data_IF_874970166001
#
_entry.id   IF_874970166001
#
_cell.length_a   1.000
_cell.length_b   1.000
_cell.length_c   1.000
_cell.angle_alpha   90.00
_cell.angle_beta   90.00
_cell.angle_gamma   90.00
#
_symmetry.space_group_name_H-M   'P 1'
#
loop_
_entity.id
_entity.type
_entity.pdbx_description
1 polymer ?
#
# COMPACT_ATOMS: atom_id res chain seq x y z
N UNK A 1 -10.11 12.28 -12.87
CA UNK A 1 -10.02 13.64 -11.95
C UNK A 1 -8.85 13.75 -11.06
N UNK A 2 -8.03 14.67 -11.37
CA UNK A 2 -7.04 15.00 -10.52
C UNK A 2 -5.99 13.91 -9.74
N UNK A 3 -4.16 13.52 -9.93
CA UNK A 3 -3.79 12.93 -8.87
C UNK A 3 -2.41 12.77 -10.40
N UNK A 4 -1.60 12.73 -10.05
CA UNK A 4 -0.20 12.44 -11.47
C UNK A 4 0.56 11.35 -10.78
N UNK A 5 0.00 10.87 -9.52
CA UNK A 5 0.99 9.65 -9.21
C UNK A 5 1.14 8.74 -9.75
N UNK A 6 2.61 8.71 -10.49
CA UNK A 6 3.03 7.87 -10.93
C UNK A 6 3.56 6.48 -10.41
N UNK A 7 3.62 4.96 -10.25
CA UNK A 7 4.01 4.20 -9.43
C UNK A 7 3.42 3.60 -8.50
N UNK A 8 2.74 4.03 -8.14
CA UNK A 8 2.11 3.34 -6.39
C UNK A 8 2.01 1.58 -7.28
N UNK A 9 2.22 0.64 -6.49
CA UNK A 9 1.95 -0.36 -6.61
C UNK A 9 1.06 -1.24 -5.27
N UNK A 10 0.03 -1.91 -5.39
CA UNK A 10 -0.81 -2.89 -4.96
C UNK A 10 -1.11 -4.23 -5.20
N UNK A 11 -1.87 -4.82 -4.67
CA UNK A 11 -2.17 -6.23 -4.35
C UNK A 11 -3.79 -5.77 -4.76
N UNK A 12 -4.25 -6.34 -5.54
CA UNK A 12 -5.65 -6.94 -5.51
C UNK A 12 -5.93 -8.57 -5.07
N UNK A 13 -6.82 -8.41 -4.03
CA UNK A 13 -6.87 -9.14 -2.84
C UNK A 13 -8.42 -9.62 -3.46
N UNK A 14 -8.88 -9.85 -4.33
CA UNK A 14 -10.58 -10.41 -4.62
C UNK A 14 -10.59 -10.94 -6.18
N UNK A 15 -11.37 -12.40 -5.71
CA UNK A 15 -11.71 -13.32 -6.68
C UNK A 15 -12.88 -12.55 -7.55
N UNK A 16 -13.55 -11.02 -7.55
CA UNK A 16 -14.29 -10.80 -7.77
C UNK A 16 -13.69 -9.82 -9.66
N UNK A 17 -14.38 -10.20 -10.49
CA UNK A 17 -14.32 -9.66 -12.00
C UNK A 17 -14.04 -8.39 -11.55
N UNK A 18 -12.65 -7.20 -12.07
CA UNK A 18 -12.28 -6.19 -11.67
C UNK A 18 -12.07 -5.53 -13.05
N UNK A 19 -12.57 -4.49 -13.68
CA UNK A 19 -11.88 -3.90 -15.15
C UNK A 19 -10.73 -2.87 -14.74
N UNK A 20 -10.11 -2.76 -15.73
CA UNK A 20 -8.75 -2.44 -15.32
C UNK A 20 -8.92 -0.78 -16.04
N UNK A 21 -8.16 0.35 -15.57
CA UNK A 21 -8.49 1.48 -16.24
C UNK A 21 -7.09 1.42 -17.42
N UNK A 22 -6.85 1.97 -18.85
CA UNK A 22 -5.88 2.14 -19.32
C UNK A 22 -4.72 2.33 -19.08
N UNK A 23 -4.87 3.48 -17.69
CA UNK A 23 -3.19 3.78 -17.34
C UNK A 23 -2.56 3.02 -15.89
N UNK A 24 -3.56 1.52 -16.17
CA UNK A 24 -3.22 0.67 -14.67
C UNK A 24 -2.49 -0.65 -15.62
N UNK A 25 -1.17 -0.93 -15.22
CA UNK A 25 -0.39 -1.94 -15.42
C UNK A 25 -1.00 -3.18 -14.44
N UNK A 26 -0.74 -4.45 -14.92
CA UNK A 26 -1.08 -5.54 -14.00
C UNK A 26 0.25 -6.55 -14.51
N UNK A 27 0.63 -7.02 -13.38
CA UNK A 27 2.03 -7.85 -13.52
C UNK A 27 1.70 -9.15 -12.74
N UNK A 28 1.79 -10.08 -13.51
CA UNK A 28 1.17 -11.46 -13.14
C UNK A 28 2.61 -12.90 -13.65
N UNK A 29 2.60 -13.67 -12.43
CA UNK A 29 3.76 -14.05 -12.40
C UNK A 29 3.66 -15.42 -11.54
N UNK A 30 3.34 -16.81 -11.51
CA UNK A 30 3.53 -17.96 -11.41
C UNK A 30 5.24 -18.31 -10.03
N UNK A 31 6.18 -17.59 -10.75
CA UNK A 31 7.31 -17.95 -10.15
C UNK A 31 7.53 -16.98 -9.40
N UNK A 32 7.44 -15.66 -8.94
CA UNK A 32 8.04 -14.60 -7.84
C UNK A 32 6.61 -14.74 -7.07
N UNK A 33 6.87 -14.29 -5.67
CA UNK A 33 5.86 -13.81 -4.67
C UNK A 33 5.31 -12.81 -4.89
N UNK A 34 4.43 -12.30 -5.06
CA UNK A 34 3.80 -11.37 -5.20
C UNK A 34 3.89 -10.23 -4.39
N UNK A 35 3.74 -10.77 -2.94
CA UNK A 35 3.78 -10.08 -2.07
C UNK A 35 5.58 -9.31 -1.87
N UNK A 36 6.72 -10.61 -2.11
CA UNK A 36 8.15 -9.86 -2.18
C UNK A 36 8.22 -8.62 -3.73
N UNK A 37 7.82 -8.72 -4.53
CA UNK A 37 7.73 -7.96 -5.60
C UNK A 37 6.88 -6.45 -5.30
N UNK A 38 5.74 -6.93 -4.73
CA UNK A 38 4.90 -5.47 -4.16
C UNK A 38 5.85 -4.63 -3.46
N UNK A 39 6.73 -5.40 -2.47
CA UNK A 39 7.41 -4.44 -1.37
C UNK A 39 8.42 -4.07 -2.03
N UNK A 40 9.22 -4.93 -3.01
CA UNK A 40 10.69 -4.54 -3.68
C UNK A 40 10.24 -3.33 -4.42
N UNK A 41 8.73 -3.22 -5.05
CA UNK A 41 8.53 -2.27 -6.08
C UNK A 41 8.25 -1.24 -5.57
N UNK A 42 7.59 -1.05 -4.51
CA UNK A 42 7.64 -0.22 -3.52
C UNK A 42 8.79 0.59 -2.66
N UNK A 43 10.15 0.05 -2.54
CA UNK A 43 11.29 0.48 -1.90
C UNK A 43 11.28 2.37 -2.82
N UNK A 44 11.80 3.06 -2.17
CA UNK A 44 12.40 4.36 -2.47
C UNK A 44 13.67 4.00 -3.86
N UNK A 45 14.43 3.29 -3.62
CA UNK A 45 15.13 3.03 -4.93
C UNK A 45 13.97 2.94 -6.17
N UNK A 46 13.33 1.84 -6.16
CA UNK A 46 12.20 1.07 -7.34
C UNK A 46 11.26 2.47 -7.62
N UNK A 47 10.88 3.09 -6.55
CA UNK A 47 10.46 4.19 -6.77
C UNK A 47 10.71 5.20 -7.98
N UNK A 48 12.13 5.47 -7.14
CA UNK A 48 13.04 6.55 -8.01
C UNK A 48 13.29 5.79 -9.44
N UNK A 49 13.91 4.54 -9.96
CA UNK A 49 13.81 3.90 -11.13
C UNK A 49 12.40 4.32 -11.96
N UNK A 50 11.62 3.86 -11.35
CA UNK A 50 10.28 3.82 -12.18
C UNK A 50 9.94 5.35 -12.43
N UNK A 51 9.98 6.13 -11.60
CA UNK A 51 9.90 7.80 -11.84
C UNK A 51 11.13 8.13 -12.71
N UNK A 52 11.87 7.55 -12.87
CA UNK A 52 13.11 8.36 -14.08
C UNK A 52 13.29 7.19 -15.64
N UNK A 53 12.26 6.40 -15.36
CA UNK A 53 11.76 5.75 -17.18
C UNK A 53 10.08 6.42 -17.48
N UNK A 54 9.79 7.21 -16.37
CA UNK A 54 8.31 7.87 -16.87
C UNK A 54 8.51 8.74 -17.63
N UNK A 55 7.99 8.83 -19.10
CA UNK A 55 7.53 10.02 -19.57
C UNK A 55 6.27 11.08 -19.82
N UNK A 56 6.86 12.17 -20.10
CA UNK A 56 5.64 13.27 -19.99
C UNK A 56 5.90 14.00 -18.57
N UNK A 57 5.04 15.39 -18.90
CA UNK A 57 5.18 16.59 -18.00
C UNK A 57 4.42 16.48 -17.13
N UNK A 58 3.25 17.38 -17.22
CA UNK A 58 2.24 17.09 -16.17
C UNK A 58 1.96 16.07 -15.68
N UNK A 59 1.62 15.15 -16.61
CA UNK A 59 1.40 13.72 -16.11
C UNK A 59 2.21 12.92 -16.60
N UNK A 60 3.43 12.38 -15.79
CA UNK A 60 3.87 11.02 -16.35
C UNK A 60 3.43 9.95 -16.33
N UNK A 61 3.78 9.34 -17.27
CA UNK A 61 3.27 7.68 -17.80
C UNK A 61 4.72 6.98 -17.90
N UNK A 62 4.24 5.18 -17.35
CA UNK A 62 5.53 4.44 -17.85
C UNK A 62 4.56 3.71 -18.73
N UNK A 63 5.36 3.12 -20.21
CA UNK A 63 4.95 2.42 -20.72
C UNK A 63 5.40 0.93 -20.45
N UNK A 64 4.85 -0.16 -20.91
CA UNK A 64 5.04 -1.82 -20.38
C UNK A 64 6.76 -2.08 -20.82
N UNK A 65 7.22 -1.65 -21.84
CA UNK A 65 8.48 -1.42 -22.37
C UNK A 65 9.52 -1.02 -21.28
N UNK A 66 9.04 0.07 -20.74
CA UNK A 66 9.96 0.48 -19.95
C UNK A 66 10.10 0.11 -18.64
N UNK A 67 8.81 -0.53 -17.80
CA UNK A 67 8.61 -1.07 -16.53
C UNK A 67 9.49 -2.25 -16.85
N UNK A 68 9.00 -3.37 -17.87
CA UNK A 68 9.62 -4.36 -17.89
C UNK A 68 11.33 -4.30 -18.40
N UNK A 69 12.28 -3.40 -18.45
CA UNK A 69 13.95 -3.34 -18.95
C UNK A 69 14.39 -3.09 -17.18
N UNK A 70 13.19 -2.92 -16.12
CA UNK A 70 13.81 -2.63 -14.85
C UNK A 70 14.21 -4.03 -14.43
N UNK A 71 15.89 -4.22 -13.79
CA UNK A 71 16.29 -5.30 -13.10
C UNK A 71 16.04 -5.57 -12.03
N UNK A 72 15.23 -6.79 -11.38
CA UNK A 72 14.95 -6.83 -9.93
C UNK A 72 15.77 -8.30 -9.64
N UNK A 73 16.14 -8.17 -8.25
CA UNK A 73 17.30 -9.12 -7.50
C UNK A 73 15.72 -10.00 -7.38
N UNK A 74 16.66 -11.39 -7.75
CA UNK A 74 15.78 -12.51 -7.95
C UNK A 74 16.16 -13.68 -7.25
N UNK A 75 16.03 -13.87 -5.56
CA UNK A 75 16.53 -14.77 -4.79
C UNK A 75 15.78 -15.89 -4.73
N UNK A 76 15.81 -17.16 -4.11
CA UNK A 76 15.24 -18.08 -4.45
C UNK A 76 13.48 -17.99 -3.82
N UNK A 77 12.48 -18.92 -4.27
CA UNK A 77 11.41 -18.69 -3.84
C UNK A 77 11.12 -18.81 -2.45
N UNK A 78 11.78 -19.57 -1.68
CA UNK A 78 11.95 -19.71 -0.45
C UNK A 78 12.34 -18.43 0.42
N UNK A 79 13.28 -17.85 0.05
CA UNK A 79 13.47 -16.12 0.31
C UNK A 79 13.22 -15.21 0.08
N UNK A 80 11.99 -15.22 -0.93
CA UNK A 80 11.03 -14.45 -1.15
C UNK A 80 9.78 -14.45 -0.28
N UNK A 81 9.31 -15.64 -0.01
CA UNK A 81 8.20 -16.37 1.04
C UNK A 81 9.04 -15.57 2.37
N UNK A 82 10.24 -15.62 2.52
CA UNK A 82 10.86 -15.37 4.17
C UNK A 82 10.68 -13.61 4.45
N UNK A 83 11.10 -13.15 3.22
CA UNK A 83 11.25 -11.46 3.50
C UNK A 83 9.52 -11.34 2.99
N UNK A 84 8.80 -11.58 2.72
CA UNK A 84 7.26 -11.73 2.46
C UNK A 84 6.69 -11.24 3.89
N UNK A 85 6.39 -12.73 4.06
CA UNK A 85 6.34 -12.88 5.58
C UNK A 85 6.15 -12.31 6.82
N UNK A 86 7.93 -11.37 6.57
CA UNK A 86 8.78 -10.82 7.72
C UNK A 86 7.74 -9.16 7.81
N UNK A 87 8.08 -8.80 6.49
CA UNK A 87 7.19 -6.88 6.41
C UNK A 87 5.70 -7.85 6.45
N UNK A 88 4.89 -8.60 6.34
CA UNK A 88 3.46 -8.75 6.54
C UNK A 88 3.38 -8.74 7.93
N UNK A 89 4.09 -9.65 8.50
CA UNK A 89 3.79 -9.47 10.33
C UNK A 89 4.24 -8.32 10.79
N UNK A 90 5.36 -7.74 10.51
CA UNK A 90 5.35 -6.21 10.66
C UNK A 90 4.25 -4.92 10.32
N UNK A 91 3.46 -4.97 9.14
CA UNK A 91 2.52 -4.10 9.04
C UNK A 91 1.34 -4.97 9.50
N UNK A 92 1.24 -6.43 9.91
CA UNK A 92 -0.14 -6.54 10.67
C UNK A 92 0.05 -5.73 11.82
N UNK A 93 1.05 -6.22 12.33
CA UNK A 93 1.32 -5.11 13.77
C UNK A 93 0.84 -3.71 13.88
N UNK A 94 1.71 -3.05 13.14
CA UNK A 94 1.00 -1.41 12.46
C UNK A 94 -0.26 -1.26 12.29
N UNK A 95 -1.15 -2.13 11.71
CA UNK A 95 -2.10 -1.98 11.35
C UNK A 95 -3.14 -2.19 12.63
N UNK A 96 -2.96 -3.47 13.65
CA UNK A 96 -3.40 -3.64 15.16
C UNK A 96 -3.69 -2.05 15.85
N UNK A 97 -1.85 -2.12 16.20
CA UNK A 97 -1.65 -0.53 16.95
C UNK A 97 -2.18 0.47 16.23
N UNK A 98 -2.31 0.91 15.10
CA UNK A 98 -3.29 2.19 14.35
C UNK A 98 -4.66 1.73 14.43
N UNK A 99 -5.21 0.73 14.82
CA UNK A 99 -6.99 0.36 14.81
C UNK A 99 -7.09 0.39 16.42
N UNK A 100 -6.00 0.32 17.47
CA UNK A 100 -6.21 0.31 18.68
C UNK A 100 -6.09 2.04 19.17
N UNK A 101 -5.45 2.64 18.51
CA UNK A 101 -4.88 4.05 18.74
C UNK A 101 -6.27 4.58 18.10
N UNK A 102 -7.00 4.43 17.16
CA UNK A 102 -8.08 5.49 16.37
C UNK A 102 -9.33 5.37 17.73
N UNK A 103 -9.29 3.59 18.25
CA UNK A 103 -10.32 3.24 19.18
C UNK A 103 -10.38 4.16 20.31
N UNK A 104 -8.84 4.43 20.74
CA UNK A 104 -9.12 4.99 21.93
C UNK A 104 -9.15 6.40 21.96
N UNK A 105 -9.00 7.31 20.40
CA UNK A 105 -9.36 8.53 20.48
C UNK A 105 -10.10 8.87 20.35
N UNK A 106 -11.09 7.49 19.53
CA UNK A 106 -12.95 8.19 19.54
C UNK A 106 -13.48 7.94 21.07
N UNK A 107 -13.09 7.23 21.48
CA UNK A 107 -13.78 7.03 23.14
C UNK A 107 -13.36 7.98 23.71
N UNK A 108 -12.12 8.76 23.75
CA UNK A 108 -11.66 9.88 23.88
C UNK A 108 -12.90 11.52 23.71
N UNK A 109 -12.83 11.48 22.31
CA UNK A 109 -13.95 12.40 22.29
C UNK A 109 -15.10 12.32 22.59
N UNK A 110 -15.65 11.07 22.82
CA UNK A 110 -16.96 10.97 23.03
C UNK A 110 -17.03 11.19 24.84
N UNK A 111 -15.97 10.82 25.53
CA UNK A 111 -15.84 11.28 26.79
C UNK A 111 -15.76 12.62 26.97
N UNK A 112 -15.23 13.84 26.01
CA UNK A 112 -14.76 14.94 25.85
C UNK A 112 -16.32 15.47 25.63
N UNK A 113 -16.99 15.48 24.58
CA UNK A 113 -18.37 15.19 24.43
C UNK A 113 -19.37 15.27 25.74
N UNK A 114 -19.37 14.14 26.46
CA UNK A 114 -20.22 13.36 27.23
C UNK A 114 -20.07 14.91 28.59
N UNK A 115 -18.99 15.47 28.75
CA UNK A 115 -18.51 16.46 29.82
C UNK A 115 -18.53 17.54 29.18
N UNK A 116 -18.91 17.90 28.23
CA UNK A 116 -19.37 19.46 27.63
C UNK A 116 -20.71 19.34 27.74
N UNK A 117 -21.37 18.48 27.18
CA UNK A 117 -22.86 18.14 27.28
C UNK A 117 -23.56 18.34 29.07
N UNK A 118 -22.48 18.03 29.67
CA UNK A 118 -23.20 18.16 31.15
C UNK A 118 -23.81 16.66 31.59
N UNK A 119 -23.55 15.55 31.01
CA UNK A 119 -24.64 14.72 30.95
C UNK A 119 -23.86 14.23 32.41
N UNK A 120 -22.57 14.23 32.58
CA UNK A 120 -22.15 13.49 34.15
C UNK A 120 -22.27 13.91 35.41
N UNK A 121 -23.24 15.00 35.80
CA UNK A 121 -23.64 15.26 37.12
C UNK A 121 -24.80 15.32 37.30
N UNK A 122 -25.71 14.33 36.75
CA UNK A 122 -27.07 13.76 37.30
C UNK A 122 -27.16 12.79 38.33
N UNK A 123 -26.52 12.26 38.76
CA UNK A 123 -26.22 11.03 40.07
C UNK A 123 -25.47 11.29 41.31
N UNK A 124 -25.65 12.53 41.58
CA UNK A 124 -25.15 12.54 42.98
C UNK A 124 -26.14 13.56 44.10
#
# INVERSE_FOLDING_TARGET
>A
MTGATIGKVGIFESEKKALLNQRNGVIRSEKINTFWLMNLLNTELYQSLILRNAVGGAQPNISETNITKLYIPLPSIEKQNEIAKHIQVIRSKARQLQKEAEEVMEKAKAEVERMIEGIENINK
#
